data_IF_550756753097
#
_entry.id   IF_550756753097
#
_cell.length_a   1.000
_cell.length_b   1.000
_cell.length_c   1.000
_cell.angle_alpha   90.00
_cell.angle_beta   90.00
_cell.angle_gamma   90.00
#
_symmetry.space_group_name_H-M   'P 1'
#
loop_
_entity.id
_entity.type
_entity.pdbx_description
1 polymer ?
#
# COMPACT_ATOMS: atom_id res chain seq x y z
N UNK A 1 7.15 15.89 9.11
CA UNK A 1 6.62 16.03 7.78
C UNK A 1 5.29 14.73 7.67
N UNK A 2 4.20 15.05 7.28
CA UNK A 2 3.31 13.66 7.13
C UNK A 2 3.44 12.95 6.06
N UNK A 3 3.50 11.84 6.36
CA UNK A 3 3.58 10.75 5.08
C UNK A 3 2.16 10.65 4.35
N UNK A 4 1.78 11.03 2.72
CA UNK A 4 1.03 11.02 1.71
C UNK A 4 -0.03 10.00 1.87
N UNK A 5 -1.25 10.58 2.42
CA UNK A 5 -2.79 9.48 3.04
C UNK A 5 -2.55 8.00 2.08
N UNK A 6 -1.49 7.71 0.72
CA UNK A 6 -1.84 6.66 -0.14
C UNK A 6 -0.86 5.66 0.90
N UNK A 7 -0.08 6.35 1.82
CA UNK A 7 1.31 5.23 2.03
C UNK A 7 0.96 5.35 3.66
N UNK A 8 0.14 6.19 4.45
CA UNK A 8 -0.13 5.39 5.63
C UNK A 8 -1.15 4.35 5.64
N UNK A 9 -2.23 4.43 4.40
CA UNK A 9 -2.80 3.39 3.98
C UNK A 9 -2.13 2.02 3.70
N UNK A 10 -1.13 2.62 3.33
CA UNK A 10 -0.31 1.06 2.48
C UNK A 10 0.68 0.73 4.32
N UNK A 11 1.23 1.35 5.28
CA UNK A 11 1.39 0.42 5.99
C UNK A 11 0.78 -0.05 7.36
N UNK A 12 -0.57 0.62 6.96
CA UNK A 12 -1.68 0.45 7.73
C UNK A 12 -2.25 -1.15 7.04
N UNK A 13 -2.03 -1.35 6.19
CA UNK A 13 -2.36 -2.90 5.55
C UNK A 13 -1.00 -3.59 5.66
N UNK A 14 0.11 -3.32 5.82
CA UNK A 14 1.19 -3.91 5.89
C UNK A 14 1.25 -4.75 7.20
N UNK A 15 0.88 -3.93 8.13
CA UNK A 15 0.38 -4.68 9.40
C UNK A 15 0.09 -5.54 9.68
N UNK A 16 -1.11 -5.90 8.64
CA UNK A 16 -2.47 -7.11 8.89
C UNK A 16 -1.37 -7.77 8.53
N UNK A 17 -0.44 -8.32 7.95
CA UNK A 17 0.44 -8.93 7.35
C UNK A 17 1.61 -9.30 8.42
N UNK A 18 1.67 -8.54 9.40
CA UNK A 18 3.09 -8.81 10.52
C UNK A 18 4.30 -7.92 9.81
N UNK A 19 4.21 -6.67 9.06
CA UNK A 19 5.34 -6.01 8.46
C UNK A 19 4.82 -4.49 9.15
N UNK A 20 6.09 -4.62 9.88
CA UNK A 20 5.61 -3.47 10.94
C UNK A 20 6.80 -2.08 10.50
N UNK A 21 8.08 -2.47 10.23
CA UNK A 21 9.30 -1.42 9.63
C UNK A 21 9.25 -0.92 8.05
N UNK A 22 9.51 -0.20 8.03
CA UNK A 22 9.75 0.34 6.13
C UNK A 22 10.02 -1.01 5.57
N UNK A 23 11.62 -1.15 6.16
CA UNK A 23 12.16 -2.29 5.83
C UNK A 23 11.90 -3.66 4.89
N UNK A 24 11.10 -4.07 6.00
CA UNK A 24 10.04 -5.15 5.88
C UNK A 24 8.86 -4.75 5.12
N UNK A 25 8.18 -3.71 4.75
CA UNK A 25 7.10 -3.26 3.60
C UNK A 25 7.97 -3.16 2.80
N UNK A 26 9.04 -2.82 2.16
CA UNK A 26 9.60 -2.47 1.22
C UNK A 26 10.12 -3.75 0.48
N UNK A 27 10.11 -4.88 1.30
CA UNK A 27 10.82 -6.16 0.99
C UNK A 27 9.78 -7.24 0.45
N UNK A 28 8.12 -6.88 1.62
CA UNK A 28 7.16 -7.59 0.61
C UNK A 28 6.90 -7.16 -0.77
N UNK A 29 6.77 -5.66 -0.82
CA UNK A 29 6.22 -5.30 -1.97
C UNK A 29 7.44 -5.34 -3.19
N UNK A 30 8.95 -5.74 -2.53
CA UNK A 30 9.62 -6.00 -3.59
C UNK A 30 10.00 -4.54 -4.19
N UNK A 31 10.42 -3.46 -3.65
CA UNK A 31 10.73 -2.25 -3.67
C UNK A 31 11.57 -1.89 -2.78
N UNK A 32 12.78 -0.77 -3.70
CA UNK A 32 13.59 -0.68 -2.63
C UNK A 32 13.32 0.94 -1.76
N UNK A 33 14.08 0.00 -0.51
CA UNK A 33 13.67 1.87 0.43
C UNK A 33 13.89 3.19 0.02
N UNK A 34 14.35 3.76 -1.02
CA UNK A 34 14.19 4.83 -1.50
C UNK A 34 12.89 5.18 -2.31
N UNK A 35 12.61 4.11 -2.96
CA UNK A 35 11.18 4.18 -3.96
C UNK A 35 10.00 4.31 -2.51
N UNK A 36 10.26 3.68 -1.74
CA UNK A 36 8.77 3.78 -0.94
C UNK A 36 9.02 4.99 0.03
N UNK A 37 10.57 5.30 0.82
CA UNK A 37 10.49 7.06 0.90
C UNK A 37 10.16 8.18 -0.14
N UNK A 38 9.98 7.94 -1.32
CA UNK A 38 9.51 8.70 -2.27
C UNK A 38 8.18 8.65 -2.01
N UNK A 39 7.73 7.68 -2.58
CA UNK A 39 6.08 7.35 -2.16
C UNK A 39 5.65 8.18 -0.89
N UNK A 40 6.31 8.01 0.50
CA UNK A 40 5.99 9.02 1.51
C UNK A 40 5.92 10.27 1.63
N UNK A 41 6.35 11.43 0.24
CA UNK A 41 6.22 12.61 -0.13
C UNK A 41 5.20 12.58 -1.22
N UNK A 42 4.83 11.78 -2.11
CA UNK A 42 4.54 12.03 -3.46
C UNK A 42 3.11 11.25 -3.58
N UNK A 43 3.13 10.31 -2.44
CA UNK A 43 2.23 8.85 -2.96
C UNK A 43 2.96 8.13 -3.31
N UNK A 44 1.99 6.63 -3.53
CA UNK A 44 1.79 5.66 -4.42
C UNK A 44 1.73 5.77 -5.81
N UNK A 45 3.06 5.36 -6.75
CA UNK A 45 2.65 6.10 -8.30
C UNK A 45 1.83 5.30 -8.68
N UNK A 46 0.41 6.02 -9.52
CA UNK A 46 -0.19 5.21 -10.22
C UNK A 46 0.04 4.17 -10.57
N UNK A 47 1.23 3.71 -11.08
CA UNK A 47 1.50 2.17 -11.96
C UNK A 47 1.82 0.93 -11.00
N UNK A 48 2.03 1.23 -9.84
CA UNK A 48 2.51 0.71 -8.77
C UNK A 48 0.90 0.60 -8.05
N UNK A 49 -0.19 1.26 -8.19
CA UNK A 49 -1.32 0.96 -6.95
C UNK A 49 -1.87 -0.24 -7.33
N UNK A 50 -1.95 -0.85 -8.15
CA UNK A 50 -2.35 -2.50 -8.70
C UNK A 50 -1.48 -3.19 -7.94
N UNK A 51 -0.35 -2.92 -8.36
CA UNK A 51 0.46 -4.39 -7.76
C UNK A 51 0.47 -4.08 -5.75
N UNK A 52 0.86 -2.93 -5.59
CA UNK A 52 0.86 -2.64 -4.16
C UNK A 52 -0.61 -3.34 -3.39
N UNK A 53 -1.78 -2.95 -4.33
CA UNK A 53 -2.79 -3.68 -3.75
C UNK A 53 -2.86 -4.98 -3.72
N UNK A 54 -2.79 -5.62 -4.57
CA UNK A 54 -2.50 -7.18 -4.82
C UNK A 54 -2.09 -7.87 -3.78
N UNK A 55 -0.46 -7.24 -3.62
CA UNK A 55 0.76 -7.57 -2.34
C UNK A 55 -0.12 -7.61 -1.29
N UNK A 56 -0.79 -6.84 -0.92
CA UNK A 56 -1.52 -6.33 0.41
C UNK A 56 -2.59 -6.84 0.22
N UNK A 57 -3.62 -7.42 -0.48
CA UNK A 57 -5.01 -8.29 -0.42
C UNK A 57 -6.14 -6.99 0.13
N UNK A 58 -5.76 -5.36 -0.64
CA UNK A 58 -6.28 -4.76 -0.33
C UNK A 58 -7.29 -3.90 -1.36
N UNK A 59 -7.96 -3.71 -1.12
CA UNK A 59 -9.17 -3.17 -2.83
C UNK A 59 -7.69 -1.69 -3.54
N UNK A 60 -7.67 -1.43 -4.64
CA UNK A 60 -7.09 -0.49 -5.18
C UNK A 60 -7.57 0.71 -4.66
N UNK A 61 -9.02 0.71 -4.76
CA UNK A 61 -9.80 2.11 -4.62
C UNK A 61 -9.45 2.75 -3.13
N UNK A 62 -9.75 1.64 -2.69
CA UNK A 62 -9.21 1.92 -1.10
C UNK A 62 -7.85 2.45 -0.67
N UNK A 63 -7.13 1.87 -1.21
CA UNK A 63 -6.02 2.02 -1.23
C UNK A 63 -5.56 3.42 -1.64
N UNK A 64 -5.90 4.15 -3.07
CA UNK A 64 -5.65 5.23 -3.20
C UNK A 64 -6.36 6.51 -2.67
N UNK A 65 -7.96 6.44 -2.44
CA UNK A 65 -8.89 7.03 -1.90
C UNK A 65 -8.90 6.67 -0.39
N UNK A 66 -8.88 5.85 -0.04
CA UNK A 66 -9.68 5.67 1.21
C UNK A 66 -11.04 5.75 1.29
N UNK A 67 -12.02 5.26 0.33
CA UNK A 67 -13.14 5.18 0.07
C UNK A 67 -13.33 3.37 -0.31
N UNK A 68 -14.45 3.08 -0.19
CA UNK A 68 -15.29 1.87 -0.08
C UNK A 68 -14.16 0.63 0.95
N UNK A 69 -14.58 -0.40 0.63
CA UNK A 69 -14.27 -1.02 1.48
C UNK A 69 -12.68 -1.71 1.27
N UNK A 70 -11.74 -1.78 2.78
CA UNK A 70 -10.62 -2.21 2.82
C UNK A 70 -10.30 -3.40 2.20
N UNK A 71 -10.89 -4.70 2.12
CA UNK A 71 -10.71 -5.61 1.15
C UNK A 71 -10.78 -5.76 -0.22
N UNK A 72 -10.08 -6.41 -1.11
CA UNK A 72 -9.88 -6.61 -1.93
C UNK A 72 -11.69 -7.49 -2.33
N UNK A 73 -11.81 -6.70 -3.61
CA UNK A 73 -13.29 -7.39 -3.99
C UNK A 73 -13.03 -8.94 -4.29
N UNK A 74 -14.10 -10.45 -3.63
CA UNK A 74 -13.85 -11.32 -3.70
C UNK A 74 -14.81 -11.72 -5.11
N UNK A 75 -14.07 -12.11 -5.91
CA UNK A 75 -14.66 -12.57 -6.92
C UNK A 75 -15.42 -14.29 -6.83
N UNK A 76 -16.88 -14.20 -6.97
CA UNK A 76 -17.63 -15.04 -6.28
C UNK A 76 -18.21 -15.60 -7.71
N UNK A 77 -17.56 -17.09 -7.90
CA UNK A 77 -18.47 -17.56 -9.49
C UNK A 77 -20.01 -18.35 -8.88
#
# INVERSE_FOLDING_TARGET
MEKHETVIRLFDAAKTKGKNTPAETARLLNISQQTLKNWESRGISAKALPEVAQVLGVSETWLRTGEGSRTAPVLIN
#
